data_IF_026596576468
#
_entry.id   IF_026596576468
#
_cell.length_a   1.000
_cell.length_b   1.000
_cell.length_c   1.000
_cell.angle_alpha   90.00
_cell.angle_beta   90.00
_cell.angle_gamma   90.00
#
_symmetry.space_group_name_H-M   'P 1'
#
loop_
_entity.id
_entity.type
_entity.pdbx_description
1 polymer ?
#
# COMPACT_ATOMS: atom_id res chain seq x y z
N UNK A 1 -1.43 17.38 0.61
CA UNK A 1 -2.50 17.09 1.73
C UNK A 1 -2.41 15.82 2.24
N UNK A 2 -2.16 15.83 3.71
CA UNK A 2 -1.58 14.32 4.10
C UNK A 2 -2.70 14.45 4.94
N UNK A 3 -2.88 12.98 5.38
CA UNK A 3 -4.66 12.51 6.20
C UNK A 3 -3.93 10.81 6.77
N UNK A 4 -3.91 10.47 7.65
CA UNK A 4 -3.90 9.65 8.52
C UNK A 4 -5.34 9.01 8.76
N UNK A 5 -5.62 7.92 8.47
CA UNK A 5 -7.13 7.48 8.97
C UNK A 5 -6.58 5.96 9.60
N UNK A 6 -7.45 5.74 10.96
CA UNK A 6 -7.15 4.76 11.76
C UNK A 6 -8.24 3.95 11.76
N UNK A 7 -8.12 2.37 11.76
CA UNK A 7 -9.23 1.25 11.37
C UNK A 7 -9.64 0.49 12.79
N UNK A 8 -10.22 0.29 13.48
CA UNK A 8 -10.42 -0.11 14.96
C UNK A 8 -11.30 -1.81 14.57
N UNK A 9 -10.63 -2.44 15.36
CA UNK A 9 -11.15 -3.68 16.02
C UNK A 9 -12.74 -4.04 15.71
N UNK A 10 -13.28 -2.71 15.43
CA UNK A 10 -14.64 -2.99 15.26
C UNK A 10 -15.11 -2.44 13.73
N UNK A 11 -13.77 -2.83 12.85
CA UNK A 11 -13.55 -2.02 11.73
C UNK A 11 -14.36 -1.01 11.13
N UNK A 12 -14.20 0.24 12.14
CA UNK A 12 -14.53 1.81 11.83
C UNK A 12 -13.47 2.27 11.50
N UNK A 13 -13.77 2.87 10.16
CA UNK A 13 -12.83 4.05 10.17
C UNK A 13 -13.11 5.51 10.65
N UNK A 14 -11.83 6.11 11.18
CA UNK A 14 -12.11 7.58 11.55
C UNK A 14 -10.72 8.03 11.44
N UNK A 15 -10.66 9.63 11.30
CA UNK A 15 -9.93 10.47 10.62
C UNK A 15 -9.11 10.14 12.54
N UNK A 16 -7.65 10.36 11.90
CA UNK A 16 -6.65 10.33 13.54
C UNK A 16 -6.19 11.78 13.07
N UNK A 17 -5.44 12.10 12.02
CA UNK A 17 -4.72 13.42 11.88
C UNK A 17 -4.47 13.88 10.38
N UNK A 18 -4.43 14.94 10.02
CA UNK A 18 -4.60 15.95 9.01
C UNK A 18 -3.13 16.66 9.07
N UNK A 19 -2.56 16.96 8.24
CA UNK A 19 -1.72 17.95 7.48
C UNK A 19 -1.91 19.09 6.13
N UNK A 20 -1.61 20.23 6.69
CA UNK A 20 -1.86 20.86 5.04
C UNK A 20 -0.16 21.28 4.84
N UNK A 21 0.41 20.87 3.48
CA UNK A 21 1.92 21.57 3.17
C UNK A 21 1.58 21.39 1.86
N UNK A 22 2.91 22.49 1.84
CA UNK A 22 3.11 23.29 0.34
C UNK A 22 3.07 22.12 -0.54
N UNK A 23 3.92 20.93 -0.43
CA UNK A 23 3.81 20.18 -1.52
C UNK A 23 4.38 18.30 -0.75
N UNK A 24 3.78 17.23 -1.47
CA UNK A 24 4.23 15.71 -0.77
C UNK A 24 5.35 15.82 -1.20
N UNK A 25 6.44 15.93 -0.17
CA UNK A 25 8.32 15.41 0.00
C UNK A 25 7.93 14.67 0.80
N UNK A 26 9.49 13.58 0.73
CA UNK A 26 9.86 13.26 1.77
C UNK A 26 9.77 13.81 3.03
N UNK A 27 10.25 14.75 3.13
CA UNK A 27 10.36 15.57 4.63
C UNK A 27 9.36 16.25 4.81
N UNK A 28 8.16 16.43 4.46
CA UNK A 28 6.77 16.85 4.68
C UNK A 28 6.32 15.54 5.10
N UNK A 29 6.26 14.16 4.72
CA UNK A 29 6.20 12.80 5.00
C UNK A 29 6.33 12.70 6.51
N UNK A 30 7.94 12.96 6.49
CA UNK A 30 8.69 12.55 7.88
C UNK A 30 8.27 13.16 8.78
N UNK A 31 7.65 14.75 8.72
CA UNK A 31 7.56 15.56 9.54
C UNK A 31 5.94 14.95 9.99
N UNK A 32 5.25 14.62 9.35
CA UNK A 32 3.99 13.74 9.36
C UNK A 32 3.60 12.77 10.36
N UNK A 33 4.31 11.77 9.77
CA UNK A 33 4.50 10.54 10.32
C UNK A 33 5.40 10.71 11.90
N UNK A 34 6.10 11.54 11.83
CA UNK A 34 6.82 11.58 13.20
C UNK A 34 6.20 12.04 14.69
N UNK A 35 5.43 13.63 14.54
CA UNK A 35 3.70 13.49 14.68
C UNK A 35 2.92 12.98 15.05
N UNK A 36 2.07 11.65 14.06
CA UNK A 36 1.53 11.08 14.49
C UNK A 36 1.89 9.73 15.41
N UNK A 37 3.36 9.74 14.98
CA UNK A 37 3.58 8.40 16.27
C UNK A 37 3.99 8.96 17.17
N UNK A 38 3.91 10.11 17.68
CA UNK A 38 4.38 10.76 19.07
C UNK A 38 2.82 10.60 19.72
N UNK A 39 1.57 11.09 18.77
CA UNK A 39 0.57 10.75 19.58
C UNK A 39 -0.40 9.86 19.59
N UNK A 40 -0.27 8.36 18.65
CA UNK A 40 -0.32 7.25 18.82
C UNK A 40 0.57 6.28 19.91
N UNK A 41 1.38 6.81 20.13
CA UNK A 41 2.33 5.91 20.45
C UNK A 41 3.68 4.60 19.61
N UNK A 42 4.48 4.49 20.22
CA UNK A 42 5.23 3.70 19.64
C UNK A 42 5.18 2.06 19.74
N UNK A 43 4.59 1.83 19.39
CA UNK A 43 3.99 0.34 19.88
C UNK A 43 3.85 -0.69 18.70
N UNK A 44 4.41 -1.85 18.55
CA UNK A 44 4.38 -2.21 17.44
C UNK A 44 3.11 -2.90 17.03
N UNK A 45 1.94 -2.82 17.20
CA UNK A 45 0.57 -2.77 17.26
C UNK A 45 -0.05 -2.57 15.88
N UNK A 46 1.14 -1.36 15.29
CA UNK A 46 -0.07 -0.92 14.23
C UNK A 46 0.43 -1.33 12.71
N UNK A 47 -0.33 -1.49 11.51
CA UNK A 47 0.05 -1.97 10.22
C UNK A 47 0.00 -0.65 9.80
N UNK A 48 1.10 -0.41 9.14
CA UNK A 48 0.18 1.16 8.01
C UNK A 48 0.08 0.60 6.22
N UNK A 49 -0.73 0.83 6.42
CA UNK A 49 -1.42 1.12 4.98
C UNK A 49 -0.78 2.31 4.08
N UNK A 50 -0.08 2.15 3.01
CA UNK A 50 0.19 3.78 2.40
C UNK A 50 0.26 3.14 0.55
N UNK A 51 0.36 4.57 -0.05
CA UNK A 51 0.38 4.40 -1.21
C UNK A 51 2.09 4.11 -2.16
N UNK A 52 2.19 4.10 -3.18
CA UNK A 52 3.58 3.85 -3.52
C UNK A 52 4.19 4.66 -3.70
N UNK A 53 4.14 6.05 -3.25
CA UNK A 53 4.72 7.19 -3.08
C UNK A 53 6.06 7.17 -2.83
N UNK A 54 7.19 7.01 -3.54
CA UNK A 54 8.44 7.02 -3.25
C UNK A 54 8.89 7.69 -2.04
N UNK A 55 8.69 9.16 -1.54
CA UNK A 55 8.92 10.24 -0.60
C UNK A 55 8.46 9.12 0.91
N UNK A 56 7.34 8.82 1.00
CA UNK A 56 6.27 8.09 1.94
C UNK A 56 6.66 6.49 1.63
N UNK A 57 6.93 5.43 1.64
CA UNK A 57 7.92 4.51 1.49
C UNK A 57 9.00 4.31 2.16
N UNK A 58 10.23 5.91 1.73
CA UNK A 58 11.56 5.80 2.28
C UNK A 58 11.21 6.24 3.64
N UNK A 59 10.84 7.04 3.57
CA UNK A 59 10.45 7.25 5.48
C UNK A 59 9.87 6.21 6.19
N UNK A 60 9.24 5.15 6.07
CA UNK A 60 8.86 4.10 6.38
C UNK A 60 9.97 3.02 6.83
N UNK A 61 10.75 2.83 4.94
CA UNK A 61 11.87 2.41 5.96
C UNK A 61 13.17 2.92 6.77
N UNK A 62 12.81 3.90 6.97
CA UNK A 62 14.15 4.74 7.32
C UNK A 62 13.59 4.94 8.86
N UNK A 63 12.22 5.48 9.09
CA UNK A 63 11.59 5.50 10.67
C UNK A 63 11.37 4.13 11.26
N UNK A 64 11.06 2.76 10.62
CA UNK A 64 10.91 1.78 11.67
C UNK A 64 10.93 0.32 10.81
N UNK A 65 12.08 -0.20 12.37
CA UNK A 65 12.84 -1.44 12.13
C UNK A 65 11.17 -2.45 12.22
N UNK A 66 10.02 -1.81 13.17
CA UNK A 66 9.41 -2.65 13.57
C UNK A 66 8.06 -2.59 13.47
N UNK A 67 7.66 -1.52 12.43
CA UNK A 67 6.39 -1.62 12.56
C UNK A 67 5.94 -2.38 10.79
N UNK A 68 5.22 -2.89 10.42
CA UNK A 68 4.81 -3.41 9.26
C UNK A 68 3.64 -2.46 8.21
N UNK A 69 4.55 -2.32 7.27
CA UNK A 69 4.18 -1.28 6.59
C UNK A 69 3.68 -2.30 4.90
N UNK A 70 2.00 -1.74 4.55
CA UNK A 70 1.51 -2.47 3.62
C UNK A 70 1.16 -1.60 2.24
N UNK A 71 0.90 -1.75 1.13
CA UNK A 71 0.57 -1.06 0.02
C UNK A 71 -1.01 -1.15 0.24
N UNK A 72 -1.82 0.09 -0.27
CA UNK A 72 -2.80 0.48 -0.59
C UNK A 72 -3.54 -0.45 -1.80
N UNK A 73 -3.87 -1.60 -1.33
CA UNK A 73 -4.42 -2.21 -2.67
C UNK A 73 -5.40 -1.45 -3.36
N UNK A 74 -6.20 -0.20 -2.84
CA UNK A 74 -6.85 1.38 -3.66
C UNK A 74 -6.26 1.10 -4.46
N UNK A 75 -5.02 1.69 -4.04
CA UNK A 75 -3.86 2.55 -5.00
C UNK A 75 -3.40 2.11 -5.77
N UNK A 76 -2.42 0.83 -5.96
CA UNK A 76 -2.37 0.05 -6.05
C UNK A 76 -3.05 -0.40 -7.72
N UNK A 77 -4.31 -0.51 -7.13
CA UNK A 77 -4.90 -0.88 -8.15
C UNK A 77 -5.56 0.11 -9.63
N UNK A 78 -5.67 1.32 -8.84
CA UNK A 78 -5.51 2.85 -9.52
C UNK A 78 -4.22 2.63 -10.55
N UNK A 79 -3.17 3.01 -10.29
CA UNK A 79 -1.91 2.88 -10.80
C UNK A 79 -1.95 1.74 -11.71
N UNK A 80 -2.45 0.28 -11.55
CA UNK A 80 -2.41 -0.60 -12.10
C UNK A 80 -3.53 -0.64 -13.20
N UNK A 81 -4.79 0.24 -13.07
CA UNK A 81 -6.14 0.54 -14.32
C UNK A 81 -5.28 1.39 -15.27
N UNK A 82 -4.69 2.16 -14.48
CA UNK A 82 -3.74 3.85 -15.26
C UNK A 82 -3.40 2.99 -17.00
N UNK A 83 -2.55 1.83 -16.26
CA UNK A 83 -1.75 1.17 -17.27
C UNK A 83 -2.07 -0.29 -17.99
N UNK A 84 -3.02 -0.31 -17.73
CA UNK A 84 -3.42 -1.87 -18.35
C UNK A 84 -5.16 -1.62 -18.35
N UNK A 85 -5.97 -0.90 -18.56
CA UNK A 85 -7.57 -0.61 -17.90
C UNK A 85 -7.97 -1.46 -17.35
N UNK A 86 -9.32 -1.22 -17.02
CA UNK A 86 -10.41 -1.35 -16.37
C UNK A 86 -11.28 -2.78 -16.33
N UNK A 87 -10.62 -3.60 -16.89
CA UNK A 87 -11.61 -4.92 -17.25
C UNK A 87 -11.70 -5.77 -16.35
N UNK A 88 -12.96 -6.01 -16.29
CA UNK A 88 -13.48 -7.04 -15.02
C UNK A 88 -12.24 -8.34 -14.64
N UNK A 89 -12.05 -9.09 -15.82
CA UNK A 89 -10.96 -10.39 -15.82
C UNK A 89 -9.33 -9.75 -15.08
N UNK A 90 -9.06 -8.62 -15.88
CA UNK A 90 -8.30 -8.22 -15.50
C UNK A 90 -7.54 -7.27 -14.14
N UNK A 91 -8.58 -6.82 -13.45
CA UNK A 91 -8.97 -6.64 -12.19
C UNK A 91 -8.93 -7.57 -10.89
N UNK A 92 -9.98 -8.87 -11.42
CA UNK A 92 -10.30 -9.67 -10.67
C UNK A 92 -9.06 -10.73 -10.29
N UNK A 93 -8.31 -10.77 -11.72
CA UNK A 93 -6.84 -11.59 -11.29
C UNK A 93 -6.19 -10.67 -10.66
N UNK A 94 -5.48 -9.47 -10.80
CA UNK A 94 -4.71 -8.56 -10.23
C UNK A 94 -4.95 -8.69 -8.66
N UNK A 95 -6.44 -8.27 -8.34
CA UNK A 95 -7.21 -8.25 -6.72
C UNK A 95 -6.57 -9.60 -6.09
N UNK A 96 -7.21 -10.63 -7.18
CA UNK A 96 -7.23 -12.30 -6.39
C UNK A 96 -5.64 -12.45 -5.87
N UNK A 97 -4.56 -12.00 -6.95
CA UNK A 97 -3.16 -12.40 -6.16
C UNK A 97 -2.57 -11.40 -5.03
N UNK A 98 -3.22 -10.19 -5.44
CA UNK A 98 -2.62 -9.46 -4.16
C UNK A 98 -3.61 -9.90 -3.00
N UNK A 99 -4.59 -10.26 -2.71
CA UNK A 99 -5.44 -10.54 -1.77
C UNK A 99 -5.08 -12.07 -1.38
N UNK A 100 -4.55 -12.44 -2.24
CA UNK A 100 -4.35 -14.67 -1.89
C UNK A 100 -3.98 -14.42 -0.30
N UNK A 101 -4.08 -15.41 0.44
CA UNK A 101 -3.61 -15.28 1.49
C UNK A 101 -2.40 -16.35 1.58
N UNK A 102 -2.02 -17.49 0.28
CA UNK A 102 -1.16 -18.10 0.74
C UNK A 102 0.00 -18.09 -0.76
N UNK A 103 0.60 -19.27 -1.08
CA UNK A 103 1.63 -18.93 -2.25
C UNK A 103 1.33 -19.81 -3.30
N UNK A 104 0.19 -21.03 -3.39
CA UNK A 104 -0.12 -21.44 -4.36
C UNK A 104 -1.54 -20.59 -4.79
N UNK A 105 -2.29 -19.79 -4.38
CA UNK A 105 -3.33 -19.40 -4.46
C UNK A 105 -3.23 -17.79 -5.59
N UNK A 106 -2.11 -17.43 -4.93
CA UNK A 106 -0.95 -16.38 -5.62
C UNK A 106 -0.87 -16.87 -7.15
N UNK A 107 -0.03 -17.73 -6.72
CA UNK A 107 0.74 -18.81 -8.03
C UNK A 107 -0.15 -18.71 -8.89
N UNK A 108 -1.49 -19.47 -8.42
CA UNK A 108 -2.70 -19.59 -9.59
C UNK A 108 -3.04 -18.46 -10.11
N UNK A 109 -3.39 -17.16 -9.21
CA UNK A 109 -3.69 -15.88 -9.84
C UNK A 109 -2.64 -15.47 -10.86
N UNK A 110 -1.47 -15.34 -10.60
CA UNK A 110 -0.22 -14.87 -11.38
C UNK A 110 0.01 -15.52 -12.93
N UNK A 111 -0.26 -16.86 -12.98
CA UNK A 111 0.22 -17.78 -14.10
C UNK A 111 -1.19 -17.81 -14.67
N UNK A 112 -2.71 -17.33 -14.24
CA UNK A 112 -3.66 -16.80 -15.27
C UNK A 112 -3.87 -15.57 -15.49
N UNK A 113 -2.93 -14.70 -14.91
CA UNK A 113 -2.67 -13.08 -15.23
C UNK A 113 -1.96 -12.86 -16.07
N UNK A 114 -0.75 -14.16 -16.17
CA UNK A 114 0.29 -13.84 -17.17
C UNK A 114 -0.18 -14.40 -18.36
N UNK A 115 -0.98 -15.85 -18.37
CA UNK A 115 -1.44 -15.85 -19.18
C UNK A 115 -2.30 -14.92 -20.47
N UNK A 116 -2.96 -14.10 -19.80
CA UNK A 116 -4.48 -13.00 -19.96
C UNK A 116 -3.42 -11.80 -20.66
N UNK A 117 -2.27 -11.34 -19.98
CA UNK A 117 -1.38 -10.46 -19.87
C UNK A 117 -0.22 -10.26 -19.40
N UNK A 118 0.50 -10.57 -20.27
CA UNK A 118 2.19 -11.00 -19.55
C UNK A 118 2.63 -9.60 -18.82
N UNK A 119 2.55 -8.41 -19.61
CA UNK A 119 3.22 -7.26 -19.23
C UNK A 119 2.05 -6.78 -18.07
N UNK A 120 1.35 -6.76 -17.73
CA UNK A 120 0.82 -7.00 -16.14
C UNK A 120 0.94 -7.78 -15.18
N UNK A 121 1.15 -8.78 -15.87
CA UNK A 121 2.10 -9.54 -14.69
C UNK A 121 3.36 -9.46 -14.33
N UNK A 122 4.53 -8.95 -15.31
CA UNK A 122 5.95 -8.38 -15.59
C UNK A 122 5.44 -7.31 -14.33
N UNK A 123 4.64 -6.22 -14.42
CA UNK A 123 4.58 -4.92 -13.70
C UNK A 123 3.75 -5.28 -11.96
N UNK A 124 3.29 -6.35 -12.37
CA UNK A 124 2.60 -7.04 -10.74
C UNK A 124 4.05 -7.86 -9.58
N UNK A 125 4.78 -8.57 -10.36
CA UNK A 125 5.77 -9.42 -10.28
C UNK A 125 6.55 -8.29 -9.42
N UNK A 126 7.30 -7.31 -9.98
CA UNK A 126 7.77 -5.92 -9.81
C UNK A 126 7.66 -5.62 -8.22
N UNK A 127 6.59 -5.51 -7.93
CA UNK A 127 5.99 -4.79 -7.04
C UNK A 127 6.37 -5.75 -5.43
N UNK A 128 7.17 -5.01 -4.81
CA UNK A 128 7.42 -5.98 -3.56
C UNK A 128 6.35 -6.17 -2.51
N UNK A 129 6.23 -7.72 -2.26
CA UNK A 129 5.40 -8.22 -1.63
C UNK A 129 5.54 -7.93 0.22
N UNK A 130 6.51 -7.53 0.37
CA UNK A 130 6.70 -6.94 1.73
C UNK A 130 7.96 -5.73 1.61
N UNK A 131 7.53 -4.46 2.02
CA UNK A 131 8.18 -3.74 2.34
C UNK A 131 9.13 -3.80 3.70
N UNK A 132 10.07 -3.62 3.94
CA UNK A 132 11.08 -3.81 5.10
C UNK A 132 10.79 -2.77 5.65
#
# INVERSE_FOLDING_TARGET
MLIAVGRDPNDQYFPLAFGVVETETKESWRWFIQLLMEDIGQDNRFVFISDQQKGLVAVFEEMFERVEHRLCLRHLYANFKKKFGGGTLIRDLMMGAAKAAYYQAWEAKMSELKAFDKKAWEWLKDIPTKMR
#
